data_IF_676653945902
#
_entry.id   IF_676653945902
#
_cell.length_a   1.000
_cell.length_b   1.000
_cell.length_c   1.000
_cell.angle_alpha   90.00
_cell.angle_beta   90.00
_cell.angle_gamma   90.00
#
_symmetry.space_group_name_H-M   'P 1'
#
loop_
_entity.id
_entity.type
_entity.pdbx_description
1 polymer ?
#
# COMPACT_ATOMS: atom_id res chain seq x y z
N UNK A 1 -0.34 21.16 18.90
CA UNK A 1 -0.70 19.40 19.06
C UNK A 1 0.53 18.65 19.97
N UNK A 2 -0.21 18.21 20.75
CA UNK A 2 0.75 17.46 21.40
C UNK A 2 0.95 15.90 20.97
N UNK A 3 1.84 14.72 21.22
CA UNK A 3 1.99 13.45 20.62
C UNK A 3 0.82 13.01 21.22
N UNK A 4 0.24 12.95 22.53
CA UNK A 4 -1.09 12.49 22.70
C UNK A 4 -2.42 12.90 22.61
N UNK A 5 -2.65 14.43 22.26
CA UNK A 5 -3.58 14.47 21.30
C UNK A 5 -3.50 14.11 19.59
N UNK A 6 -2.52 13.97 19.28
CA UNK A 6 -2.43 13.08 17.86
C UNK A 6 -2.41 11.48 18.13
N UNK A 7 -2.24 10.98 19.10
CA UNK A 7 -2.37 9.54 19.58
C UNK A 7 -3.97 9.23 19.27
N UNK A 8 -5.07 10.01 20.55
CA UNK A 8 -6.52 10.60 20.61
C UNK A 8 -6.90 10.77 19.12
N UNK A 9 -6.32 11.88 18.37
CA UNK A 9 -7.19 12.10 17.00
C UNK A 9 -6.90 10.50 16.22
N UNK A 10 -5.64 10.40 16.20
CA UNK A 10 -5.84 8.96 15.21
C UNK A 10 -6.25 7.49 15.29
N UNK A 11 -6.37 7.25 16.95
CA UNK A 11 -7.08 6.38 17.49
C UNK A 11 -8.85 6.32 16.68
N UNK A 12 -9.31 8.18 17.44
CA UNK A 12 -11.10 8.23 16.49
C UNK A 12 -10.85 8.37 15.10
N UNK A 13 -10.09 9.16 14.30
CA UNK A 13 -10.02 8.28 12.72
C UNK A 13 -9.87 7.24 12.47
N UNK A 14 -9.55 5.76 13.18
CA UNK A 14 -9.55 4.72 13.52
C UNK A 14 -11.37 4.05 13.73
N UNK A 15 -12.13 4.94 13.91
CA UNK A 15 -13.70 4.63 14.94
C UNK A 15 -13.31 3.61 16.23
N UNK A 16 -12.25 3.61 16.84
CA UNK A 16 -11.80 2.53 17.44
C UNK A 16 -11.78 3.07 19.33
N UNK A 17 -12.18 2.01 19.81
CA UNK A 17 -12.59 2.28 21.56
C UNK A 17 -11.15 2.24 22.11
N UNK A 18 -10.62 3.04 23.13
CA UNK A 18 -9.50 2.61 23.86
C UNK A 18 -9.54 1.26 24.30
N UNK A 19 -9.93 0.42 24.18
CA UNK A 19 -10.03 -1.07 24.25
C UNK A 19 -9.59 -1.74 23.40
N UNK A 20 -10.28 -1.31 22.03
CA UNK A 20 -10.16 -2.01 21.23
C UNK A 20 -8.57 -1.72 20.57
N UNK A 21 -8.31 -0.05 20.90
CA UNK A 21 -7.10 0.33 20.02
C UNK A 21 -5.46 -0.36 21.16
N UNK A 22 -6.09 -1.04 22.09
CA UNK A 22 -4.98 -1.06 23.46
C UNK A 22 -4.91 -2.62 23.07
N UNK A 23 -5.86 -3.27 22.88
CA UNK A 23 -5.86 -5.10 22.84
C UNK A 23 -4.65 -5.62 21.65
N UNK A 24 -4.54 -5.06 20.73
CA UNK A 24 -3.67 -5.71 19.68
C UNK A 24 -2.05 -4.73 20.16
N UNK A 25 -1.77 -4.09 20.50
CA UNK A 25 -1.08 -3.44 21.50
C UNK A 25 -0.51 -4.37 22.71
N UNK A 26 -0.95 -5.48 23.42
CA UNK A 26 -0.76 -6.35 24.69
C UNK A 26 -0.65 -5.14 25.37
N UNK A 27 -1.30 -4.03 25.86
CA UNK A 27 -1.22 -3.14 27.09
C UNK A 27 -2.89 -2.53 27.37
N UNK A 28 -3.39 -2.49 28.70
CA UNK A 28 -4.53 -2.11 29.17
C UNK A 28 -5.17 -1.07 28.32
N UNK A 29 -6.31 -1.00 28.56
CA UNK A 29 -7.11 0.20 28.28
C UNK A 29 -7.02 1.86 29.32
N UNK A 30 -6.44 1.53 30.22
CA UNK A 30 -6.21 2.53 31.62
C UNK A 30 -5.02 3.50 30.99
N UNK A 31 -3.89 2.37 30.36
CA UNK A 31 -2.45 2.90 29.49
C UNK A 31 -2.81 3.48 28.61
N UNK A 32 -3.49 3.30 27.82
CA UNK A 32 -3.95 4.21 26.18
C UNK A 32 -4.42 5.66 27.48
N UNK A 33 -5.24 5.78 27.90
CA UNK A 33 -6.25 6.38 28.16
C UNK A 33 -5.15 7.32 29.24
N UNK A 34 -4.11 6.60 30.14
CA UNK A 34 -2.64 7.84 30.32
C UNK A 34 -2.03 8.81 28.92
N UNK A 35 -1.66 7.33 28.32
CA UNK A 35 -1.22 8.43 27.08
C UNK A 35 -1.94 9.50 26.06
N UNK A 36 -3.10 9.22 26.26
CA UNK A 36 -4.25 10.39 25.48
C UNK A 36 -4.25 11.72 26.47
N UNK A 37 -4.22 11.32 27.85
CA UNK A 37 -4.22 12.89 28.75
C UNK A 37 -3.28 13.54 29.45
N UNK A 38 -2.05 12.68 29.65
CA UNK A 38 -1.08 13.05 30.31
C UNK A 38 -0.04 13.00 28.92
N UNK A 39 0.49 14.25 28.90
CA UNK A 39 1.53 14.67 28.16
C UNK A 39 2.87 13.54 28.22
N UNK A 40 2.70 12.24 28.99
CA UNK A 40 4.10 11.02 28.46
C UNK A 40 3.88 10.89 27.37
N UNK A 41 5.21 11.06 26.78
CA UNK A 41 5.53 10.14 25.48
C UNK A 41 5.50 8.83 25.40
N UNK A 42 4.72 7.97 24.33
CA UNK A 42 4.84 6.33 24.29
C UNK A 42 6.31 6.21 24.10
N UNK A 43 7.29 4.90 24.64
CA UNK A 43 8.38 4.48 24.05
C UNK A 43 8.13 4.27 22.90
N UNK A 44 9.61 4.47 22.13
CA UNK A 44 9.91 3.78 20.98
C UNK A 44 9.88 2.81 20.38
N UNK A 45 9.20 2.38 21.17
CA UNK A 45 9.02 0.48 20.73
C UNK A 45 7.38 0.75 20.72
N UNK A 46 6.95 1.27 21.67
CA UNK A 46 5.29 1.41 21.15
C UNK A 46 4.83 2.22 20.22
N UNK A 47 5.81 3.14 20.09
CA UNK A 47 5.79 3.89 18.91
C UNK A 47 5.05 2.91 17.60
N UNK A 48 6.44 2.14 17.42
CA UNK A 48 6.74 0.97 16.40
C UNK A 48 5.62 0.34 16.25
N UNK A 49 5.24 -0.46 17.42
CA UNK A 49 3.95 -1.50 17.28
C UNK A 49 2.98 -0.90 17.16
N UNK A 50 2.49 0.28 17.17
CA UNK A 50 1.49 0.97 17.44
C UNK A 50 1.26 1.60 15.33
N UNK A 51 2.17 1.36 15.26
CA UNK A 51 2.56 1.82 13.43
C UNK A 51 2.26 0.15 13.11
N UNK A 52 2.74 -0.82 13.50
CA UNK A 52 2.42 -2.04 13.17
C UNK A 52 1.21 -2.77 12.89
N UNK A 53 0.76 -2.13 14.11
CA UNK A 53 -0.80 -3.13 14.45
C UNK A 53 -2.15 -1.95 13.73
N UNK A 54 -1.99 -0.66 13.52
CA UNK A 54 -2.86 -0.04 13.39
C UNK A 54 -2.47 0.90 12.26
N UNK A 55 -1.03 0.74 11.44
CA UNK A 55 -1.29 1.69 10.63
C UNK A 55 -0.61 2.86 10.66
N UNK A 56 -0.60 3.50 11.51
CA UNK A 56 -0.08 4.84 11.78
C UNK A 56 1.23 5.21 12.34
N UNK A 57 1.79 6.16 11.36
CA UNK A 57 3.06 6.71 11.01
C UNK A 57 3.55 7.11 12.14
N UNK A 58 4.73 6.94 12.81
CA UNK A 58 5.87 6.93 13.84
C UNK A 58 5.68 8.32 13.82
N UNK A 59 6.35 8.70 12.52
CA UNK A 59 6.98 10.54 11.96
C UNK A 59 6.25 11.28 12.46
N UNK A 60 4.20 10.88 11.65
CA UNK A 60 3.27 12.13 12.16
C UNK A 60 2.92 12.20 13.56
N UNK A 61 2.93 11.00 14.30
CA UNK A 61 2.97 11.43 15.67
C UNK A 61 3.94 11.31 16.30
N UNK A 62 4.76 11.67 16.40
CA UNK A 62 6.22 12.52 16.79
C UNK A 62 6.20 14.23 16.16
N UNK A 63 6.04 14.23 15.16
CA UNK A 63 6.67 15.54 14.89
C UNK A 63 4.85 16.15 14.10
N UNK A 64 3.82 15.28 14.02
CA UNK A 64 2.38 16.23 13.20
C UNK A 64 3.02 16.49 11.70
N UNK A 65 4.19 15.75 11.00
CA UNK A 65 4.40 16.55 10.11
C UNK A 65 4.16 14.61 9.22
N UNK A 66 3.96 15.09 7.28
CA UNK A 66 3.45 13.77 6.53
C UNK A 66 2.13 13.51 6.97
N UNK A 67 1.76 12.25 6.11
CA UNK A 67 0.28 11.35 6.03
C UNK A 67 0.15 10.72 7.95
N UNK A 68 -0.95 10.92 8.45
CA UNK A 68 -1.54 9.91 10.03
C UNK A 68 -1.07 8.48 9.46
N UNK A 69 -1.46 8.10 8.32
CA UNK A 69 -1.26 6.86 7.92
C UNK A 69 -0.51 6.22 6.89
N UNK A 70 0.33 5.08 6.95
CA UNK A 70 0.59 4.58 6.73
C UNK A 70 0.48 4.31 5.20
N UNK A 71 1.16 4.55 4.55
CA UNK A 71 0.27 4.16 2.56
C UNK A 71 0.42 2.71 2.20
N UNK A 72 -0.19 1.91 2.49
CA UNK A 72 -0.30 0.62 1.60
C UNK A 72 1.20 0.36 1.24
N UNK A 73 1.25 0.94 0.08
CA UNK A 73 1.99 0.66 -1.24
C UNK A 73 3.66 0.61 -0.32
N UNK A 74 3.80 1.48 0.66
CA UNK A 74 5.12 1.99 1.43
C UNK A 74 5.22 0.12 2.20
N UNK A 75 4.09 -0.28 3.36
CA UNK A 75 4.20 -1.53 3.65
C UNK A 75 4.13 -2.93 2.93
N UNK A 76 3.63 -2.48 2.07
CA UNK A 76 4.02 -3.72 0.78
C UNK A 76 5.53 -3.65 0.21
N UNK A 77 6.41 -2.76 0.03
CA UNK A 77 7.08 -2.36 -0.14
C UNK A 77 8.50 -3.04 0.88
N UNK A 78 7.79 -2.65 1.74
CA UNK A 78 8.71 -3.23 3.48
C UNK A 78 8.28 -4.85 3.47
N UNK A 79 7.37 -5.19 2.55
CA UNK A 79 7.67 -6.87 2.85
C UNK A 79 8.34 -7.54 1.55
N UNK A 80 8.28 -6.87 0.65
CA UNK A 80 8.91 -7.13 -0.13
C UNK A 80 10.65 -7.13 -0.10
N UNK A 81 10.99 -6.27 0.73
CA UNK A 81 12.62 -5.99 1.07
C UNK A 81 13.05 -7.05 2.48
N UNK A 82 11.78 -7.82 2.75
CA UNK A 82 11.95 -8.31 3.91
C UNK A 82 11.59 -10.09 3.63
N UNK A 83 10.98 -10.19 2.77
CA UNK A 83 10.54 -11.71 2.49
C UNK A 83 10.88 -12.04 0.92
N UNK A 84 11.61 -11.15 0.07
CA UNK A 84 12.07 -11.43 -1.38
C UNK A 84 10.26 -10.85 -2.29
N UNK A 85 10.94 -10.53 -3.48
CA UNK A 85 10.06 -9.89 -4.63
C UNK A 85 8.78 -11.45 -5.19
N UNK A 86 9.51 -12.80 -5.11
CA UNK A 86 8.85 -13.48 -5.66
C UNK A 86 8.42 -14.38 -4.50
N UNK A 87 8.24 -14.17 -3.15
CA UNK A 87 7.72 -14.73 -2.11
C UNK A 87 5.84 -13.88 -2.10
N UNK A 88 6.50 -12.85 -1.91
CA UNK A 88 5.35 -11.52 -2.19
C UNK A 88 4.64 -11.54 -3.36
N UNK A 89 4.70 -11.67 -4.46
CA UNK A 89 4.05 -12.29 -5.94
C UNK A 89 3.01 -13.14 -5.49
N UNK A 90 3.85 -14.30 -4.96
CA UNK A 90 2.93 -15.82 -4.89
C UNK A 90 1.70 -15.32 -3.72
N UNK A 91 2.12 -15.12 -2.82
CA UNK A 91 1.16 -14.42 -1.95
C UNK A 91 0.21 -13.51 -2.42
N UNK A 92 0.33 -12.57 -3.32
CA UNK A 92 -0.86 -12.01 -3.39
C UNK A 92 -1.42 -12.52 -4.78
N UNK A 93 -1.03 -13.67 -5.36
CA UNK A 93 -1.40 -14.39 -6.43
C UNK A 93 -2.52 -15.22 -5.78
N UNK A 94 -2.31 -15.75 -4.40
CA UNK A 94 -3.17 -16.76 -3.43
C UNK A 94 -4.57 -15.86 -3.06
N UNK A 95 -4.22 -14.48 -2.66
CA UNK A 95 -5.38 -13.53 -2.69
C UNK A 95 -6.22 -13.58 -3.44
N UNK A 96 -5.74 -12.58 -4.76
CA UNK A 96 -5.89 -12.01 -5.48
C UNK A 96 -7.21 -13.49 -5.72
N UNK A 97 -6.70 -14.98 -6.77
CA UNK A 97 -7.90 -16.36 -6.40
C UNK A 97 -8.46 -16.51 -5.42
N UNK A 98 -8.36 -16.05 -4.02
CA UNK A 98 -9.23 -16.55 -2.89
C UNK A 98 -10.09 -15.31 -2.51
N UNK A 99 -9.88 -14.03 -2.77
CA UNK A 99 -11.06 -12.77 -2.77
C UNK A 99 -11.55 -12.73 -4.09
N UNK A 100 -11.54 -13.03 -5.21
CA UNK A 100 -12.01 -13.19 -6.49
C UNK A 100 -11.54 -11.58 -6.78
N UNK A 101 -10.44 -11.20 -6.85
CA UNK A 101 -10.12 -9.78 -7.87
C UNK A 101 -10.03 -10.27 -8.24
N UNK A 102 -10.04 -8.87 -9.46
CA UNK A 102 -9.70 -8.62 -10.63
C UNK A 102 -8.68 -7.94 -10.80
N UNK A 103 -7.25 -7.76 -11.67
CA UNK A 103 -6.41 -6.81 -11.98
C UNK A 103 -7.21 -5.98 -12.63
N UNK A 104 -7.11 -4.56 -12.42
CA UNK A 104 -7.44 -3.53 -12.98
C UNK A 104 -6.33 -2.40 -13.32
N UNK A 105 -5.96 -2.50 -14.50
CA UNK A 105 -5.16 -1.82 -15.04
C UNK A 105 -5.04 -0.40 -15.42
N UNK A 106 -6.24 0.40 -14.89
CA UNK A 106 -6.91 1.65 -15.13
C UNK A 106 -7.00 1.85 -16.64
N UNK A 107 -6.91 1.17 -17.36
CA UNK A 107 -7.20 0.99 -19.24
C UNK A 107 -8.08 -0.24 -19.59
N UNK A 108 -9.36 0.44 -19.38
CA UNK A 108 -10.67 -0.18 -20.01
C UNK A 108 -10.38 -1.39 -21.05
N UNK A 109 -9.84 -1.24 -22.13
CA UNK A 109 -9.34 -1.79 -23.00
C UNK A 109 -8.13 -2.66 -22.63
N UNK A 110 -7.44 -2.60 -22.23
CA UNK A 110 -6.51 -3.91 -21.47
C UNK A 110 -7.04 -5.09 -20.63
N UNK A 111 -8.09 -4.09 -19.43
CA UNK A 111 -8.89 -4.66 -18.88
C UNK A 111 -9.94 -5.60 -19.22
N UNK A 112 -10.59 -5.09 -20.50
CA UNK A 112 -11.40 -6.67 -21.42
C UNK A 112 -10.61 -7.19 -22.18
N UNK A 113 -9.53 -7.11 -22.46
CA UNK A 113 -8.57 -8.49 -23.05
C UNK A 113 -8.21 -9.38 -21.76
N UNK A 114 -7.88 -8.86 -20.55
CA UNK A 114 -7.14 -9.87 -19.20
C UNK A 114 -8.27 -9.92 -19.21
N UNK A 115 -9.85 -9.85 -19.11
CA UNK A 115 -10.89 -10.51 -18.67
C UNK A 115 -11.66 -11.62 -19.37
N UNK A 116 -11.13 -11.09 -20.65
CA UNK A 116 -11.71 -12.07 -21.76
C UNK A 116 -10.65 -13.55 -21.66
N UNK A 117 -9.39 -13.08 -20.99
CA UNK A 117 -8.54 -14.37 -21.47
C UNK A 117 -8.85 -15.38 -20.18
N UNK A 118 -9.24 -14.61 -18.84
CA UNK A 118 -9.20 -15.03 -17.66
C UNK A 118 -10.60 -16.21 -18.12
N UNK A 119 -11.57 -15.55 -18.55
CA UNK A 119 -12.82 -16.03 -18.48
C UNK A 119 -12.96 -17.47 -19.32
N UNK A 120 -12.04 -17.25 -20.67
CA UNK A 120 -11.91 -18.43 -21.05
C UNK A 120 -11.15 -19.41 -20.32
N UNK A 121 -10.15 -18.95 -19.42
CA UNK A 121 -9.66 -20.12 -18.74
C UNK A 121 -10.60 -20.76 -17.26
N UNK A 122 -11.67 -19.77 -16.94
CA UNK A 122 -12.24 -20.48 -15.63
C UNK A 122 -13.50 -21.09 -16.24
N UNK A 123 -14.03 -21.04 -17.59
CA UNK A 123 -15.01 -22.02 -18.41
C UNK A 123 -14.84 -23.49 -18.23
N UNK A 124 -13.53 -23.86 -18.01
CA UNK A 124 -13.14 -25.55 -18.01
C UNK A 124 -13.15 -26.33 -18.90
N UNK A 125 -14.03 -25.78 -19.89
CA UNK A 125 -13.47 -26.57 -21.29
C UNK A 125 -12.04 -26.46 -22.13
N UNK A 126 -11.30 -27.50 -22.35
CA UNK A 126 -9.92 -28.06 -22.40
C UNK A 126 -9.82 -27.79 -24.10
N UNK A 127 -10.95 -27.65 -24.56
CA UNK A 127 -10.73 -27.08 -26.08
C UNK A 127 -10.71 -25.98 -26.22
N UNK A 128 -11.57 -25.04 -25.43
CA UNK A 128 -11.62 -23.71 -25.64
C UNK A 128 -10.43 -23.42 -25.05
N UNK A 129 -9.65 -23.53 -24.11
CA UNK A 129 -8.46 -22.91 -24.22
C UNK A 129 -7.57 -23.30 -24.32
N UNK A 130 -7.49 -24.24 -25.37
CA UNK A 130 -6.59 -24.76 -26.51
C UNK A 130 -6.91 -24.16 -27.48
N UNK A 131 -7.95 -24.00 -27.90
CA UNK A 131 -7.96 -23.07 -29.23
C UNK A 131 -7.62 -21.10 -28.43
N UNK A 132 -7.80 -20.81 -27.61
CA UNK A 132 -7.60 -19.50 -27.25
C UNK A 132 -6.32 -19.54 -27.08
N UNK A 133 -5.13 -20.54 -26.50
CA UNK A 133 -3.56 -20.15 -26.72
C UNK A 133 -3.16 -20.56 -27.76
N UNK A 134 -3.92 -21.13 -29.21
CA UNK A 134 -3.19 -21.34 -30.40
C UNK A 134 -3.79 -19.82 -31.42
N UNK A 135 -4.82 -19.28 -31.11
CA UNK A 135 -4.37 -17.88 -31.33
C UNK A 135 -4.01 -16.87 -30.79
N UNK A 136 -3.79 -17.11 -29.40
CA UNK A 136 -2.52 -16.21 -28.72
C UNK A 136 -1.32 -16.15 -29.40
N UNK A 137 -0.72 -17.39 -29.05
CA UNK A 137 0.35 -17.50 -30.02
C UNK A 137 0.48 -16.73 -31.93
N UNK A 138 -0.25 -17.15 -32.53
CA UNK A 138 -0.17 -16.77 -33.83
C UNK A 138 -0.39 -14.99 -33.46
N UNK A 139 -1.00 -14.33 -32.64
CA UNK A 139 -1.41 -12.95 -32.83
C UNK A 139 -0.41 -12.35 -32.07
N UNK A 140 0.40 -13.56 -31.24
CA UNK A 140 1.39 -12.35 -30.02
C UNK A 140 2.76 -13.61 -30.42
N UNK A 141 3.69 -13.38 -31.71
CA UNK A 141 4.57 -14.13 -31.82
C UNK A 141 5.94 -13.60 -30.78
N UNK A 142 6.92 -14.69 -30.67
CA UNK A 142 7.74 -14.36 -29.64
C UNK A 142 8.33 -13.33 -30.16
N UNK A 143 8.81 -12.94 -30.99
CA UNK A 143 9.81 -11.41 -31.33
C UNK A 143 9.25 -10.32 -30.88
N UNK A 144 7.87 -10.26 -31.37
CA UNK A 144 6.88 -8.95 -30.70
C UNK A 144 6.82 -8.43 -29.44
N UNK A 145 6.60 -10.02 -28.80
CA UNK A 145 6.62 -9.93 -27.04
C UNK A 145 7.72 -9.50 -26.28
N UNK A 146 9.22 -9.98 -26.88
CA UNK A 146 10.68 -9.69 -27.19
C UNK A 146 11.24 -8.53 -27.28
N UNK A 147 10.33 -7.62 -28.25
CA UNK A 147 10.78 -6.10 -28.71
C UNK A 147 9.90 -5.67 -27.44
N UNK A 148 8.84 -6.02 -27.35
CA UNK A 148 7.79 -5.13 -26.18
C UNK A 148 8.58 -5.31 -24.58
N UNK A 149 9.09 -6.35 -24.33
CA UNK A 149 10.31 -6.34 -23.09
C UNK A 149 11.21 -5.29 -22.60
N UNK A 150 12.36 -5.68 -24.08
CA UNK A 150 13.34 -4.45 -24.33
C UNK A 150 13.19 -3.38 -24.42
N UNK A 151 11.54 -2.50 -24.71
CA UNK A 151 10.91 -1.16 -24.69
C UNK A 151 10.69 -1.03 -23.44
N UNK A 152 9.89 -1.93 -22.26
CA UNK A 152 9.52 -1.73 -21.17
C UNK A 152 10.55 -1.05 -20.01
N UNK A 153 10.61 0.61 -19.85
CA UNK A 153 11.14 1.10 -18.88
C UNK A 153 11.30 0.15 -17.81
N UNK A 154 12.51 0.16 -16.65
CA UNK A 154 11.99 -0.43 -15.43
C UNK A 154 11.30 0.93 -14.26
N UNK A 155 10.25 0.57 -13.56
CA UNK A 155 9.50 1.06 -13.12
C UNK A 155 10.08 1.96 -11.68
N UNK A 156 10.95 3.04 -12.33
CA UNK A 156 11.69 3.93 -11.24
C UNK A 156 10.29 4.50 -10.46
N UNK A 157 10.71 4.05 -9.32
CA UNK A 157 9.95 4.38 -8.27
C UNK A 157 10.03 6.16 -7.92
N UNK A 158 9.11 7.31 -8.51
CA UNK A 158 9.67 8.51 -8.28
C UNK A 158 9.13 8.91 -7.13
N UNK A 159 9.92 8.89 -6.33
CA UNK A 159 9.56 9.10 -4.48
C UNK A 159 9.39 10.77 -5.13
N UNK A 160 8.65 11.07 -4.21
CA UNK A 160 7.37 12.47 -4.81
C UNK A 160 8.61 12.89 -4.25
N UNK A 161 9.41 14.31 -5.02
CA UNK A 161 9.88 15.41 -4.84
C UNK A 161 8.50 16.41 -4.75
N UNK A 162 8.07 16.10 -3.46
CA UNK A 162 6.69 17.39 -3.29
C UNK A 162 8.16 18.67 -3.13
N UNK A 163 7.15 19.36 -4.15
CA UNK A 163 7.45 20.78 -4.21
C UNK A 163 7.57 21.29 -2.85
N UNK A 164 8.93 21.83 -2.30
CA UNK A 164 8.80 23.41 -1.44
C UNK A 164 8.99 24.29 -2.29
N UNK A 165 8.13 25.03 -2.80
CA UNK A 165 7.92 26.41 -3.46
C UNK A 165 8.83 27.78 -2.29
N UNK A 166 9.62 27.98 -3.40
CA UNK A 166 10.17 29.53 -3.10
C UNK A 166 9.67 30.62 -2.05
N UNK A 167 10.50 30.55 -1.19
CA UNK A 167 9.90 32.08 -0.22
C UNK A 167 10.76 32.73 -0.94
N UNK A 168 11.23 33.92 -2.31
CA UNK A 168 11.64 34.78 -2.36
C UNK A 168 11.53 35.89 -1.14
N UNK A 169 12.64 36.28 -0.25
CA UNK A 169 12.40 37.52 0.18
C UNK A 169 12.36 38.84 -0.40
N UNK A 170 11.41 39.49 -0.85
CA UNK A 170 11.09 40.78 -1.30
C UNK A 170 11.71 41.72 -0.67
N UNK A 171 13.36 42.53 -1.16
CA UNK A 171 13.26 43.72 -0.45
C UNK A 171 12.53 44.71 -0.64
N UNK A 172 11.95 45.42 0.30
CA UNK A 172 11.35 47.06 0.74
C UNK A 172 12.24 47.35 2.00
N UNK A 173 12.84 48.50 2.00
CA UNK A 173 12.98 49.70 0.91
C UNK A 173 11.92 50.59 1.75
N UNK A 174 11.54 51.38 2.97
CA UNK A 174 11.57 53.25 3.57
C UNK A 174 11.94 52.52 4.87
#
# INVERSE_FOLDING_TARGET
MSISDRLLKARKTLNLTQADFAKPLGIDRGYISTLEHDSRAPSETLLKLIEHEHGISVTWLKTGEGQMLVPPEEVIIDQIARFGEQTILNAFNFVIKKHDLTVDTDDPELNRMINTLYDLWAVGDERLKAWASMQFDIAFPKHIVEEAKKQKTPFVTSVVKSDEGGLNPETKGE
#
